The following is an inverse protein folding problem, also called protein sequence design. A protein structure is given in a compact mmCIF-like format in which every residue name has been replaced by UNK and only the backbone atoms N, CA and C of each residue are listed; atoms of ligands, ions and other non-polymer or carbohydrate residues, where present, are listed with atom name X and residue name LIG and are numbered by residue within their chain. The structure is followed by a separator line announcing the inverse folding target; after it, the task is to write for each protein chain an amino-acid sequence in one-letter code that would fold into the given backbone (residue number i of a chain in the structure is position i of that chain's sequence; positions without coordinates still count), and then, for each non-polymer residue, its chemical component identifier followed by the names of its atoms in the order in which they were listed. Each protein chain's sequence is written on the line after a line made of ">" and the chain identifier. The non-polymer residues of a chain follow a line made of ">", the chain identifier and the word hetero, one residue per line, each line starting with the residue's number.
data_IF_017547675430
#
_entry.id   IF_017547675430
#
_cell.length_a   1.000
_cell.length_b   1.000
_cell.length_c   1.000
_cell.angle_alpha   90.00
_cell.angle_beta   90.00
_cell.angle_gamma   90.00
#
_symmetry.space_group_name_H-M   'P 1'
#
loop_
_entity.id
_entity.type
_entity.pdbx_description
1 polymer ?
#
# COMPACT_ATOMS: atom_id res chain seq x y z
N UNK A 1 -12.60 2.60 -54.04
CA UNK A 1 -11.98 4.37 -53.92
C UNK A 1 -11.72 4.30 -52.81
N UNK A 2 -10.36 4.70 -53.20
CA UNK A 2 -8.99 5.11 -51.98
C UNK A 2 -8.89 6.32 -51.09
N UNK A 3 -8.99 6.42 -50.24
CA UNK A 3 -8.83 7.66 -49.56
C UNK A 3 -7.97 7.36 -47.71
N UNK A 4 -6.47 7.61 -47.37
CA UNK A 4 -5.25 8.55 -47.80
C UNK A 4 -5.43 8.87 -46.03
N UNK A 5 -4.28 8.86 -45.64
CA UNK A 5 -3.77 8.74 -44.37
C UNK A 5 -3.46 10.02 -43.87
N UNK A 6 -3.39 10.77 -42.46
CA UNK A 6 -3.37 11.66 -41.82
C UNK A 6 -2.29 11.02 -40.63
N UNK A 7 -0.90 11.33 -40.94
CA UNK A 7 -0.20 11.42 -39.54
C UNK A 7 0.11 12.65 -39.35
N UNK A 8 -0.35 12.93 -37.75
CA UNK A 8 -0.18 13.66 -37.53
C UNK A 8 1.31 13.71 -36.15
N UNK A 9 2.42 14.08 -36.63
CA UNK A 9 3.39 13.97 -35.23
C UNK A 9 3.72 14.82 -34.39
N UNK A 10 3.49 14.87 -33.22
CA UNK A 10 3.04 16.01 -32.72
C UNK A 10 5.02 15.83 -31.56
N UNK A 11 5.41 17.10 -32.16
CA UNK A 11 6.47 17.33 -32.05
C UNK A 11 6.88 17.73 -29.98
N UNK A 12 7.53 17.21 -29.24
CA UNK A 12 7.70 17.74 -27.91
C UNK A 12 8.84 18.81 -27.79
N UNK A 13 8.67 19.95 -27.57
CA UNK A 13 9.68 20.60 -26.88
C UNK A 13 10.16 20.48 -25.84
N UNK A 14 11.62 20.61 -25.32
CA UNK A 14 12.88 20.28 -24.97
C UNK A 14 12.56 21.63 -24.01
N UNK A 15 12.55 22.03 -22.56
CA UNK A 15 13.07 23.28 -21.64
C UNK A 15 14.12 22.41 -21.11
N UNK A 16 15.31 23.02 -21.16
CA UNK A 16 16.22 23.27 -20.39
C UNK A 16 16.38 23.80 -19.18
N UNK A 17 17.30 23.98 -18.35
CA UNK A 17 17.99 25.07 -16.93
C UNK A 17 16.63 25.19 -15.59
N UNK A 18 17.53 24.72 -14.78
CA UNK A 18 18.48 25.37 -14.26
C UNK A 18 18.85 25.04 -12.77
N UNK A 19 20.57 25.21 -12.92
CA UNK A 19 21.28 24.80 -12.19
C UNK A 19 21.58 25.74 -10.65
N UNK A 20 20.91 25.46 -9.59
CA UNK A 20 21.55 26.32 -8.22
C UNK A 20 22.39 25.85 -7.39
N UNK A 21 23.51 26.10 -6.98
CA UNK A 21 24.54 25.91 -6.43
C UNK A 21 24.27 26.99 -4.98
N UNK A 22 23.63 26.07 -4.20
CA UNK A 22 23.96 26.98 -2.45
C UNK A 22 25.29 26.19 -2.15
N UNK A 23 26.01 26.93 -1.51
CA UNK A 23 27.19 26.69 -0.77
C UNK A 23 26.79 27.46 0.30
N UNK A 24 26.48 26.82 1.88
CA UNK A 24 26.60 27.38 2.62
C UNK A 24 27.77 26.77 3.72
N UNK A 25 28.78 27.50 3.85
CA UNK A 25 29.66 27.21 4.97
C UNK A 25 29.67 28.00 6.23
N UNK A 26 29.19 26.75 7.25
CA UNK A 26 29.08 27.13 8.83
C UNK A 26 30.29 27.04 9.75
N UNK A 27 30.80 27.74 10.19
CA UNK A 27 32.14 28.18 11.05
C UNK A 27 31.66 27.73 12.38
N UNK A 28 33.07 26.96 12.96
CA UNK A 28 33.04 26.28 14.03
C UNK A 28 33.28 27.35 15.14
N UNK A 29 32.72 27.27 16.51
CA UNK A 29 33.06 28.20 17.30
C UNK A 29 33.63 27.06 18.54
N UNK A 30 35.01 27.00 19.01
CA UNK A 30 35.22 26.40 20.17
C UNK A 30 35.13 27.70 21.24
N UNK A 31 34.76 26.98 21.74
CA UNK A 31 34.84 27.46 23.59
C UNK A 31 35.53 26.73 24.56
N UNK A 32 36.79 26.98 25.08
CA UNK A 32 37.50 26.56 25.78
C UNK A 32 36.67 27.45 27.50
N UNK A 33 36.73 26.97 28.50
CA UNK A 33 36.23 26.89 29.71
C UNK A 33 37.36 26.06 30.50
N UNK A 34 38.13 26.95 31.09
CA UNK A 34 38.93 26.05 32.24
C UNK A 34 38.70 26.41 33.14
N UNK A 35 37.96 25.21 34.97
CA UNK A 35 38.41 25.29 36.10
C UNK A 35 38.26 24.61 36.26
N UNK A 36 39.24 24.26 37.14
CA UNK A 36 39.96 23.47 38.33
C UNK A 36 39.16 23.44 39.58
N UNK A 37 38.42 22.21 40.05
CA UNK A 37 38.75 21.58 41.32
C UNK A 37 38.26 20.46 41.95
N UNK A 38 39.10 20.05 42.35
CA UNK A 38 39.28 18.30 42.71
C UNK A 38 37.76 17.81 43.55
N UNK A 39 37.58 16.74 43.29
CA UNK A 39 36.89 15.81 44.07
C UNK A 39 37.08 14.25 42.99
N UNK A 40 37.30 13.10 43.58
CA UNK A 40 37.10 11.90 42.91
C UNK A 40 35.46 11.26 43.25
N UNK A 41 34.89 11.69 42.42
CA UNK A 41 33.58 10.74 42.22
C UNK A 41 33.76 10.43 40.82
N UNK A 42 33.33 8.72 41.11
CA UNK A 42 33.48 7.42 40.58
C UNK A 42 32.39 8.11 39.23
N UNK A 43 33.31 7.55 38.08
CA UNK A 43 32.67 7.40 36.62
C UNK A 43 31.60 6.51 36.46
N UNK A 44 30.74 6.81 36.12
CA UNK A 44 29.68 6.00 35.78
C UNK A 44 30.14 5.18 34.26
N UNK A 45 30.58 4.01 34.47
CA UNK A 45 30.75 3.07 33.40
C UNK A 45 30.13 3.60 32.13
N UNK A 46 30.27 3.88 30.87
CA UNK A 46 29.18 3.79 30.15
C UNK A 46 28.91 2.17 29.64
N UNK A 47 27.43 2.14 29.82
CA UNK A 47 26.80 1.04 29.54
C UNK A 47 27.04 1.26 28.31
N UNK A 48 27.41 -0.28 27.80
CA UNK A 48 27.91 -0.70 25.96
C UNK A 48 26.62 -0.60 25.62
N UNK A 49 26.23 -0.05 24.54
CA UNK A 49 25.00 -0.40 23.44
C UNK A 49 24.97 -1.45 23.35
N UNK A 50 24.07 -2.17 23.80
CA UNK A 50 23.64 -3.54 23.48
C UNK A 50 23.06 -3.39 22.29
N UNK A 51 24.27 -4.45 21.05
CA UNK A 51 23.30 -4.44 19.70
C UNK A 51 22.47 -4.74 19.08
N UNK A 52 21.64 -3.75 18.64
CA UNK A 52 20.39 -3.79 18.28
C UNK A 52 20.53 -5.22 17.03
N UNK A 53 19.88 -5.96 17.58
CA UNK A 53 19.41 -7.25 16.79
C UNK A 53 19.13 -6.72 15.15
N UNK A 54 20.05 -7.04 13.83
CA UNK A 54 19.58 -6.71 13.04
C UNK A 54 18.55 -7.30 12.50
N UNK A 55 17.47 -6.86 12.22
CA UNK A 55 15.82 -7.43 11.58
C UNK A 55 16.19 -8.69 10.78
N UNK A 56 15.36 -9.97 11.36
CA UNK A 56 15.78 -10.83 9.71
C UNK A 56 14.83 -10.34 8.85
N UNK A 57 15.86 -10.16 7.16
CA UNK A 57 15.16 -9.43 6.46
C UNK A 57 13.93 -10.21 5.96
N UNK A 58 13.91 -12.00 6.10
CA UNK A 58 12.70 -12.45 6.51
C UNK A 58 11.52 -12.09 6.82
N UNK A 59 11.52 -11.92 8.09
CA UNK A 59 10.26 -11.33 8.75
C UNK A 59 9.82 -9.90 8.74
N UNK A 60 10.49 -8.94 7.99
CA UNK A 60 10.43 -7.83 7.58
C UNK A 60 9.68 -7.52 6.66
N UNK A 61 10.28 -8.60 5.50
CA UNK A 61 9.55 -8.54 4.02
C UNK A 61 8.20 -9.32 4.22
N UNK A 62 8.01 -10.65 5.37
CA UNK A 62 6.41 -10.53 5.80
C UNK A 62 5.64 -9.27 6.29
N UNK A 63 6.45 -8.81 7.10
CA UNK A 63 5.57 -8.28 7.75
C UNK A 63 5.02 -6.37 6.91
N UNK A 64 5.89 -6.49 6.04
CA UNK A 64 5.32 -5.33 5.02
C UNK A 64 4.42 -6.12 3.66
N UNK A 65 4.76 -7.32 3.72
CA UNK A 65 3.56 -7.75 2.89
C UNK A 65 2.20 -7.61 3.24
N UNK A 66 2.38 -8.08 4.67
CA UNK A 66 0.88 -8.07 5.33
C UNK A 66 0.79 -6.61 5.33
N UNK A 67 1.35 -5.73 5.85
CA UNK A 67 0.91 -4.43 5.87
C UNK A 67 0.26 -3.39 4.46
N UNK A 68 1.33 -3.68 3.39
CA UNK A 68 0.66 -3.50 2.04
C UNK A 68 -0.58 -4.42 2.30
N UNK A 69 -0.97 -5.73 2.19
CA UNK A 69 -2.15 -6.35 2.06
C UNK A 69 -3.56 -5.08 2.81
N UNK A 70 -2.74 -5.07 4.12
CA UNK A 70 -4.09 -4.28 4.81
C UNK A 70 -4.34 -2.88 4.21
N UNK A 71 -3.56 -2.08 3.79
CA UNK A 71 -3.66 -0.87 3.39
C UNK A 71 -4.13 -0.76 1.61
N UNK A 72 -4.28 -1.58 1.27
CA UNK A 72 -4.38 -2.83 0.12
C UNK A 72 -5.95 -2.40 -0.05
N UNK A 73 -6.39 -3.02 1.45
CA UNK A 73 -8.18 -3.05 1.37
C UNK A 73 -8.62 -1.99 1.61
N UNK A 74 -7.92 -1.08 2.60
CA UNK A 74 -8.00 0.92 2.87
C UNK A 74 -8.63 1.05 1.92
N UNK A 75 -7.93 0.87 0.85
CA UNK A 75 -7.98 1.98 -0.62
C UNK A 75 -9.59 1.02 -1.23
N UNK A 76 -9.38 0.09 -1.44
CA UNK A 76 -10.34 -0.62 -2.00
C UNK A 76 -11.92 -0.40 -1.59
N UNK A 77 -11.67 0.09 -0.45
CA UNK A 77 -12.90 0.13 0.60
C UNK A 77 -13.19 2.34 0.19
N UNK A 78 -12.07 3.03 0.27
CA UNK A 78 -11.95 4.43 -0.67
C UNK A 78 -12.59 4.36 -2.20
N UNK A 79 -12.36 4.13 -2.25
CA UNK A 79 -12.32 4.02 -3.97
C UNK A 79 -13.95 2.98 -4.38
N UNK A 80 -14.39 2.26 -3.56
CA UNK A 80 -15.76 1.90 -4.02
C UNK A 80 -16.95 2.97 -3.07
N UNK A 81 -16.02 3.55 -1.96
CA UNK A 81 -17.18 4.63 -1.90
C UNK A 81 -17.18 6.22 -2.08
N UNK A 82 -16.37 6.30 -2.83
CA UNK A 82 -16.11 7.74 -3.72
C UNK A 82 -16.25 7.47 -5.27
N UNK A 83 -17.43 7.55 -6.10
CA UNK A 83 -17.76 7.19 -7.31
C UNK A 83 -16.61 8.39 -8.54
N UNK A 84 -16.60 9.06 -8.00
CA UNK A 84 -15.15 10.15 -7.93
C UNK A 84 -13.40 9.38 -8.44
N UNK A 85 -13.25 8.20 -8.02
CA UNK A 85 -11.97 7.66 -7.72
C UNK A 85 -11.03 8.26 -6.72
N UNK A 86 -10.77 9.57 -7.11
CA UNK A 86 -10.22 10.61 -6.87
C UNK A 86 -9.68 10.35 -5.23
N UNK A 87 -10.43 10.01 -4.51
CA UNK A 87 -9.46 9.34 -2.90
C UNK A 87 -8.65 8.24 -3.06
N UNK A 88 -9.20 7.28 -3.90
CA UNK A 88 -8.17 6.44 -3.27
C UNK A 88 -6.77 6.07 -4.17
N UNK A 89 -6.21 5.59 -3.50
CA UNK A 89 -4.32 5.67 -3.69
C UNK A 89 -4.23 4.27 -4.10
N UNK A 90 -4.89 3.70 -4.74
CA UNK A 90 -4.73 1.70 -4.73
C UNK A 90 -3.44 1.67 -5.59
N UNK A 91 -2.95 2.78 -6.76
CA UNK A 91 -2.02 1.97 -7.54
C UNK A 91 -0.55 2.15 -6.65
N UNK A 92 -0.81 2.91 -5.27
CA UNK A 92 0.17 2.63 -4.47
C UNK A 92 0.55 1.42 -4.10
N UNK A 93 -0.45 0.25 -4.03
CA UNK A 93 -0.82 -0.79 -3.06
C UNK A 93 -1.17 -1.98 -3.86
N UNK A 94 -1.57 -2.08 -5.29
CA UNK A 94 -1.92 -2.84 -6.25
C UNK A 94 -1.31 -2.96 -7.50
N UNK A 95 -1.14 -3.69 -8.50
CA UNK A 95 -0.87 -3.90 -10.09
C UNK A 95 -1.32 -4.65 -10.06
N UNK A 96 -1.10 -5.00 -11.79
CA UNK A 96 -1.72 -6.12 -12.20
C UNK A 96 -3.00 -6.39 -12.43
N UNK A 97 -3.50 -7.61 -12.21
CA UNK A 97 -5.02 -8.25 -12.23
C UNK A 97 -5.40 -8.04 -11.16
N UNK A 98 -5.38 -7.60 -10.15
CA UNK A 98 -5.92 -7.31 -8.70
C UNK A 98 -6.07 -5.79 -8.93
N UNK A 99 -5.62 -4.98 -9.57
CA UNK A 99 -5.38 -3.39 -9.65
C UNK A 99 -6.94 -3.52 -10.28
N UNK A 100 -6.51 -4.16 -11.32
CA UNK A 100 -7.54 -4.17 -13.07
C UNK A 100 -8.90 -4.54 -12.46
N UNK A 101 -9.11 -5.45 -12.03
CA UNK A 101 -10.47 -6.04 -11.36
C UNK A 101 -10.85 -5.20 -10.45
N UNK A 102 -10.41 -4.66 -9.83
CA UNK A 102 -10.96 -4.23 -8.43
C UNK A 102 -11.62 -2.67 -9.23
N UNK A 103 -10.26 -1.85 -10.02
CA UNK A 103 -11.04 -0.64 -10.73
C UNK A 103 -12.49 -0.90 -11.74
N UNK A 104 -11.83 -2.25 -12.62
CA UNK A 104 -13.43 -2.39 -13.22
C UNK A 104 -14.68 -2.35 -12.16
N UNK A 105 -14.91 -3.37 -11.37
CA UNK A 105 -16.21 -3.72 -10.56
C UNK A 105 -16.02 -2.53 -9.85
N UNK A 106 -15.15 -1.11 -9.15
CA UNK A 106 -15.84 -0.59 -8.07
C UNK A 106 -16.88 0.88 -9.83
N UNK A 107 -15.65 0.99 -11.10
CA UNK A 107 -16.23 1.70 -11.89
C UNK A 107 -18.00 0.91 -12.14
N UNK A 108 -17.94 -0.70 -12.06
CA UNK A 108 -19.36 -0.88 -12.85
C UNK A 108 -20.45 -0.74 -11.46
N UNK A 109 -20.18 -0.68 -9.92
CA UNK A 109 -20.97 -0.47 -9.46
C UNK A 109 -21.41 1.07 -9.48
N UNK A 110 -20.46 2.13 -9.70
CA UNK A 110 -20.69 3.45 -9.90
C UNK A 110 -21.62 3.81 -10.89
N UNK A 111 -21.33 2.91 -12.57
CA UNK A 111 -21.93 3.36 -13.48
C UNK A 111 -23.73 2.74 -12.96
N UNK A 112 -23.79 2.09 -12.07
CA UNK A 112 -24.96 1.49 -11.59
C UNK A 112 -25.46 1.96 -10.38
N UNK A 113 -24.78 3.00 -10.38
CA UNK A 113 -25.65 4.64 -8.85
C UNK A 113 -25.54 3.48 -7.80
N UNK A 114 -24.41 2.76 -7.09
CA UNK A 114 -23.95 1.85 -6.59
C UNK A 114 -22.81 2.44 -5.72
N UNK A 115 -22.47 2.26 -4.22
CA UNK A 115 -21.40 2.37 -3.88
C UNK A 115 -21.34 1.49 -2.43
N UNK A 116 -20.03 1.53 -1.82
CA UNK A 116 -20.25 0.48 -0.65
C UNK A 116 -19.74 1.39 0.48
N UNK A 117 -20.25 1.58 1.71
CA UNK A 117 -19.65 2.04 2.62
C UNK A 117 -20.05 1.30 3.66
N UNK A 118 -19.24 1.75 4.97
CA UNK A 118 -18.71 0.76 5.91
C UNK A 118 -16.97 0.14 6.13
N UNK A 119 -17.20 -1.36 6.53
CA UNK A 119 -15.88 -0.97 7.06
C UNK A 119 -15.45 -2.90 6.20
N UNK A 120 -14.46 -3.17 5.39
CA UNK A 120 -13.47 -4.49 5.79
C UNK A 120 -12.43 -4.95 6.64
N UNK A 121 -12.83 -6.12 7.53
CA UNK A 121 -12.05 -6.43 7.97
C UNK A 121 -10.76 -7.21 7.43
N UNK A 122 -9.42 -7.48 7.26
CA UNK A 122 -8.56 -8.39 6.85
C UNK A 122 -7.99 -8.97 8.21
N UNK A 123 -9.00 -10.21 8.64
CA UNK A 123 -8.81 -11.09 9.68
C UNK A 123 -7.91 -12.34 9.70
N UNK A 124 -6.61 -12.19 10.53
CA UNK A 124 -5.53 -13.02 10.40
C UNK A 124 -4.70 -13.03 9.16
N UNK A 125 -3.91 -12.43 8.48
CA UNK A 125 -3.42 -12.48 7.53
C UNK A 125 -2.11 -13.11 7.89
N UNK A 126 -1.90 -14.39 6.97
CA UNK A 126 -0.39 -14.57 7.40
C UNK A 126 0.41 -14.89 5.80
N UNK A 127 1.70 -15.08 6.03
CA UNK A 127 2.33 -14.94 4.82
C UNK A 127 2.60 -17.31 4.81
N UNK A 128 1.91 -17.84 3.48
CA UNK A 128 1.67 -19.01 3.65
C UNK A 128 3.20 -19.51 2.39
N UNK A 129 3.48 -18.48 2.04
CA UNK A 129 4.34 -18.56 0.98
C UNK A 129 5.45 -17.69 0.50
N UNK A 130 6.56 -17.52 0.73
CA UNK A 130 7.90 -16.40 0.49
C UNK A 130 9.06 -16.71 -0.33
N UNK A 131 9.00 -16.34 -1.80
CA UNK A 131 10.31 -15.92 -2.02
C UNK A 131 10.98 -14.64 -2.18
N UNK A 132 12.33 -14.25 -1.53
CA UNK A 132 13.16 -13.24 -1.59
C UNK A 132 14.32 -13.31 -2.53
N UNK A 133 14.44 -14.66 -3.62
CA UNK A 133 15.46 -14.99 -4.03
C UNK A 133 15.59 -14.76 -5.57
N UNK A 134 13.64 -14.89 -6.25
CA UNK A 134 13.55 -14.54 -7.66
C UNK A 134 13.78 -12.79 -8.19
N UNK A 135 13.72 -12.86 -9.25
CA UNK A 135 14.31 -11.38 -9.81
C UNK A 135 13.19 -10.65 -9.26
N UNK A 136 12.48 -10.77 -8.76
CA UNK A 136 10.61 -10.11 -8.18
C UNK A 136 10.42 -10.69 -7.55
N UNK A 137 10.92 -10.32 -6.23
CA UNK A 137 10.46 -11.30 -4.83
C UNK A 137 9.17 -11.75 -4.75
N UNK A 138 8.39 -12.58 -3.93
CA UNK A 138 7.18 -12.46 -3.97
C UNK A 138 6.69 -13.00 -2.76
N UNK A 139 5.35 -12.63 -2.01
CA UNK A 139 4.42 -13.26 -0.86
C UNK A 139 3.16 -14.18 -1.20
N UNK A 140 3.22 -15.23 -0.69
CA UNK A 140 1.68 -15.83 -0.93
C UNK A 140 0.95 -15.53 0.47
N UNK A 141 -0.44 -14.81 0.51
CA UNK A 141 -1.01 -14.57 1.63
C UNK A 141 -1.97 -15.58 1.75
N UNK A 142 -2.97 -15.65 2.76
CA UNK A 142 -4.23 -15.66 3.27
C UNK A 142 -4.25 -15.89 4.55
N UNK A 143 -5.72 -15.08 4.35
CA UNK A 143 -6.47 -14.33 4.85
C UNK A 143 -7.61 -15.02 5.38
N UNK A 144 -8.63 -13.98 6.67
CA UNK A 144 -10.13 -13.97 6.05
C UNK A 144 -10.81 -12.82 6.31
N UNK A 145 -11.30 -13.09 5.53
CA UNK A 145 -11.88 -11.52 4.51
C UNK A 145 -13.54 -11.42 4.77
N UNK A 146 -13.81 -10.44 6.06
CA UNK A 146 -15.06 -10.12 6.64
C UNK A 146 -15.87 -8.74 5.89
N UNK A 147 -16.58 -9.02 5.33
CA UNK A 147 -17.21 -8.03 4.32
C UNK A 147 -18.99 -7.72 4.92
N UNK A 148 -18.88 -8.23 6.12
CA UNK A 148 -20.10 -8.30 6.47
C UNK A 148 -20.49 -6.87 6.98
N UNK A 149 -19.92 -5.48 7.61
CA UNK A 149 -20.34 -4.45 7.66
C UNK A 149 -19.71 -3.66 6.04
N UNK A 150 -19.81 -4.16 5.36
CA UNK A 150 -19.34 -3.10 3.65
C UNK A 150 -20.78 -3.54 3.64
N UNK A 151 -21.43 -2.73 3.49
CA UNK A 151 -22.79 -2.04 3.08
C UNK A 151 -23.13 -2.02 1.10
N UNK A 152 -23.56 -2.02 0.56
CA UNK A 152 -23.83 -1.81 -0.82
C UNK A 152 -25.27 -0.67 -0.41
N UNK A 153 -25.28 0.85 -1.04
CA UNK A 153 -26.44 1.40 -0.93
C UNK A 153 -26.30 2.16 -2.31
N UNK A 154 -27.61 2.76 -2.47
CA UNK A 154 -27.52 3.53 -3.52
C UNK A 154 -26.87 5.17 -3.44
N UNK A 155 -25.83 5.45 -4.43
CA UNK A 155 -25.17 6.73 -4.48
C UNK A 155 -25.96 7.95 -4.19
N UNK A 156 -27.56 8.16 -4.56
CA UNK A 156 -28.04 9.28 -4.48
C UNK A 156 -28.24 9.48 -3.11
N UNK A 157 -29.55 8.67 -2.48
CA UNK A 157 -30.27 8.09 -1.48
C UNK A 157 -29.70 7.56 -0.43
N UNK A 158 -28.61 6.95 -0.45
CA UNK A 158 -27.78 6.18 0.15
C UNK A 158 -28.73 5.16 1.45
N UNK A 159 -29.64 4.67 0.70
CA UNK A 159 -30.64 3.61 1.15
C UNK A 159 -29.60 2.67 0.80
N UNK A 160 -29.54 1.43 1.51
CA UNK A 160 -29.24 0.27 1.34
C UNK A 160 -30.22 -0.88 0.29
N UNK A 161 -29.28 -1.45 -0.62
CA UNK A 161 -29.46 -2.33 -1.66
C UNK A 161 -29.54 -4.02 -1.04
N UNK A 162 -30.73 -4.39 -1.21
CA UNK A 162 -31.29 -5.77 -1.00
C UNK A 162 -30.17 -7.03 -1.83
N UNK A 163 -29.38 -7.38 -1.54
CA UNK A 163 -28.43 -8.49 -2.12
C UNK A 163 -28.68 -9.82 -1.45
N UNK A 164 -28.36 -10.68 -2.63
CA UNK A 164 -28.79 -11.90 -2.29
C UNK A 164 -28.42 -12.86 -0.53
N UNK A 165 -29.13 -13.20 0.39
CA UNK A 165 -29.00 -13.58 1.88
C UNK A 165 -27.90 -14.79 1.89
N UNK A 166 -28.08 -15.21 0.31
CA UNK A 166 -26.97 -16.64 0.79
C UNK A 166 -25.44 -15.96 0.29
N UNK A 167 -25.22 -15.28 0.01
CA UNK A 167 -24.36 -14.62 -0.14
C UNK A 167 -22.64 -14.74 0.58
N UNK A 168 -21.85 -15.45 0.56
CA UNK A 168 -20.52 -15.32 1.72
C UNK A 168 -20.21 -13.98 2.12
N UNK A 169 -20.36 -13.69 3.42
CA UNK A 169 -19.96 -12.36 3.79
C UNK A 169 -18.53 -12.64 4.44
N UNK A 170 -18.51 -13.57 4.65
CA UNK A 170 -17.02 -13.94 5.62
C UNK A 170 -16.49 -14.93 5.13
N UNK A 171 -14.97 -15.11 4.39
CA UNK A 171 -14.23 -16.21 3.40
C UNK A 171 -12.54 -16.16 3.49
N UNK A 172 -12.33 -17.36 3.06
CA UNK A 172 -11.33 -17.19 3.24
C UNK A 172 -10.51 -16.76 1.23
N UNK A 173 -9.47 -15.91 1.67
CA UNK A 173 -9.27 -15.30 -0.01
C UNK A 173 -7.63 -15.32 0.17
N UNK A 174 -6.78 -15.57 -0.81
CA UNK A 174 -5.64 -16.01 -1.55
C UNK A 174 -5.28 -14.63 -1.95
N UNK A 175 -4.18 -14.41 -1.45
CA UNK A 175 -3.23 -13.05 -2.25
C UNK A 175 -1.78 -13.46 -2.66
N UNK A 176 -1.94 -12.63 -3.42
CA UNK A 176 0.10 -13.02 -4.37
C UNK A 176 0.06 -11.79 -3.86
N UNK A 177 1.25 -11.05 -3.70
CA UNK A 177 2.18 -9.89 -3.44
C UNK A 177 3.52 -9.33 -3.94
N UNK A 178 3.81 -8.66 -5.04
CA UNK A 178 5.41 -8.86 -5.60
C UNK A 178 5.32 -7.20 -5.04
N UNK A 179 7.29 -7.63 -4.75
CA UNK A 179 8.08 -6.23 -4.13
C UNK A 179 8.58 -5.67 -5.67
N UNK A 180 7.88 -4.39 -5.85
CA UNK A 180 8.28 -3.52 -7.23
C UNK A 180 9.47 -2.53 -6.71
N UNK A 181 9.88 -1.73 -7.66
CA UNK A 181 10.30 -0.70 -7.03
C UNK A 181 9.17 0.56 -6.19
N UNK A 182 9.58 0.78 -5.09
CA UNK A 182 8.57 1.77 -4.65
C UNK A 182 7.85 0.45 -4.00
N UNK A 183 7.92 -0.43 -3.56
CA UNK A 183 7.66 -1.60 -2.09
C UNK A 183 6.44 -2.91 -2.43
N UNK A 184 6.20 -3.15 -1.70
CA UNK A 184 5.26 -4.29 -1.79
C UNK A 184 3.49 -3.94 -2.63
N UNK A 185 3.05 -4.69 -3.78
CA UNK A 185 2.01 -4.85 -4.50
C UNK A 185 1.28 -5.66 -4.51
N UNK A 186 0.02 -5.78 -4.14
CA UNK A 186 -0.89 -6.95 -4.49
C UNK A 186 -1.24 -7.07 -5.76
N UNK A 187 -0.95 -8.34 -6.58
CA UNK A 187 -0.94 -8.24 -7.74
C UNK A 187 -2.24 -9.31 -8.39
N UNK A 188 -2.36 -9.92 -7.52
CA UNK A 188 -3.85 -10.60 -7.46
C UNK A 188 -4.14 -10.89 -6.01
N UNK A 189 -5.19 -11.37 -5.95
CA UNK A 189 -6.76 -11.23 -4.83
C UNK A 189 -8.18 -12.12 -5.50
N UNK A 190 -7.73 -13.09 -4.33
CA UNK A 190 -8.78 -14.42 -4.95
C UNK A 190 -9.50 -14.77 -3.83
N UNK A 191 -11.00 -14.94 -3.75
CA UNK A 191 -11.77 -15.47 -2.94
C UNK A 191 -11.77 -16.70 -3.61
N UNK A 192 -12.08 -17.58 -1.92
CA UNK A 192 -11.53 -19.44 -2.46
C UNK A 192 -12.96 -19.89 -2.07
N UNK A 193 -14.39 -19.16 -2.14
CA UNK A 193 -15.31 -19.79 -2.22
C UNK A 193 -15.70 -20.63 -0.18
N UNK A 194 -14.49 -20.13 0.28
CA UNK A 194 -14.50 -21.38 1.08
C UNK A 194 -14.79 -20.11 3.04
N UNK A 195 -15.40 -20.87 3.55
CA UNK A 195 -16.21 -19.89 4.94
C UNK A 195 -14.65 -20.29 5.69
N UNK A 196 -14.62 -18.91 6.51
CA UNK A 196 -13.48 -19.10 7.75
C UNK A 196 -14.25 -18.78 9.21
#
# INVERSE_FOLDING_TARGET
>A
MRTARSRDRYRRPLKNSMLALFTASCALAVTSCSGASDTPKASPTPSAAQPTKSADPTEAAKKDAIATYQSYWKEVERLYADPSGKSAKLKQYAASAALKNVESDAKNAHDHNRIHIGQVTVGNPAVTGLDLKSKTPRATLSSCLDISRWKVVDAKTKKPLSLPSNRLTKYVIKSEVERWPGGWRVIRDEPQGKRC
#
